data_IF_330159616415
#
_entry.id   IF_330159616415
#
_cell.length_a   1.000
_cell.length_b   1.000
_cell.length_c   1.000
_cell.angle_alpha   90.00
_cell.angle_beta   90.00
_cell.angle_gamma   90.00
#
_symmetry.space_group_name_H-M   'P 1'
#
loop_
_entity.id
_entity.type
_entity.pdbx_description
1 polymer ?
#
# COMPACT_ATOMS: atom_id res chain seq x y z
N UNK A 1 16.31 -4.54 12.28
CA UNK A 1 15.17 -4.36 11.64
C UNK A 1 15.47 -4.90 10.51
N UNK A 2 13.99 -5.91 10.08
CA UNK A 2 14.39 -6.69 9.23
C UNK A 2 13.04 -6.42 7.49
N UNK A 3 13.48 -6.81 6.69
CA UNK A 3 12.41 -6.74 5.70
C UNK A 3 12.46 -7.95 5.30
N UNK A 4 11.39 -8.86 5.06
CA UNK A 4 11.07 -10.34 4.35
C UNK A 4 10.23 -10.10 3.60
N UNK A 5 10.26 -11.28 2.39
CA UNK A 5 8.83 -11.53 1.86
C UNK A 5 7.60 -11.99 2.52
N UNK A 6 6.48 -11.54 2.56
CA UNK A 6 5.17 -12.05 3.00
C UNK A 6 4.56 -13.33 2.92
N UNK A 7 4.12 -14.18 3.60
CA UNK A 7 4.09 -15.27 3.36
C UNK A 7 2.39 -15.72 3.64
N UNK A 8 1.84 -16.42 3.56
CA UNK A 8 0.04 -16.83 3.55
C UNK A 8 -0.07 -16.87 4.72
N UNK A 9 0.69 -16.89 6.15
CA UNK A 9 0.04 -16.92 7.30
C UNK A 9 0.34 -15.67 7.56
N UNK A 10 0.90 -15.07 7.32
CA UNK A 10 0.85 -13.49 7.30
C UNK A 10 -0.61 -12.91 7.53
N UNK A 11 -1.44 -13.36 6.68
CA UNK A 11 -2.59 -12.65 6.45
C UNK A 11 -3.56 -11.93 7.14
N UNK A 12 -3.46 -12.67 8.45
CA UNK A 12 -4.41 -11.86 8.99
C UNK A 12 -3.68 -11.00 9.43
N UNK A 13 -2.42 -11.08 10.47
CA UNK A 13 -1.53 -9.27 10.91
C UNK A 13 -1.35 -8.13 9.52
N UNK A 14 -1.65 -8.63 8.71
CA UNK A 14 -1.86 -7.87 7.19
C UNK A 14 -2.88 -6.84 7.05
N UNK A 15 -4.35 -7.73 7.28
CA UNK A 15 -5.80 -7.22 7.73
C UNK A 15 -5.61 -6.33 8.71
N UNK A 16 -4.98 -7.04 9.79
CA UNK A 16 -4.84 -6.05 10.77
C UNK A 16 -4.17 -4.12 10.32
N UNK A 17 -3.33 -4.17 10.29
CA UNK A 17 -2.48 -3.77 9.90
C UNK A 17 -3.45 -2.74 8.47
N UNK A 18 -3.73 -2.91 7.53
CA UNK A 18 -4.43 -2.47 6.62
C UNK A 18 -6.13 -1.47 7.45
N UNK A 19 -6.55 -2.25 8.02
CA UNK A 19 -7.61 -2.15 8.32
C UNK A 19 -7.82 -0.81 9.56
N UNK A 20 -6.29 -0.59 10.34
CA UNK A 20 -6.48 -0.05 10.90
C UNK A 20 -5.68 1.52 10.60
N UNK A 21 -6.14 1.42 9.07
CA UNK A 21 -5.63 2.39 8.36
C UNK A 21 -6.23 2.92 7.13
N UNK A 22 -7.49 2.20 7.25
CA UNK A 22 -8.32 2.32 6.07
C UNK A 22 -9.15 3.27 5.99
N UNK A 23 -9.38 4.03 7.10
CA UNK A 23 -9.96 5.34 7.14
C UNK A 23 -9.69 6.66 7.01
N UNK A 24 -8.04 6.29 6.29
CA UNK A 24 -7.66 7.33 5.64
C UNK A 24 -7.77 7.80 3.80
N UNK A 25 -8.83 6.17 3.94
CA UNK A 25 -9.56 6.72 2.71
C UNK A 25 -10.98 7.29 2.35
N UNK A 26 -11.64 7.29 3.69
CA UNK A 26 -12.58 8.08 3.79
C UNK A 26 -12.78 9.15 3.65
N UNK A 27 -13.79 9.76 2.51
CA UNK A 27 -14.59 10.81 2.78
C UNK A 27 -14.77 11.73 4.60
N UNK A 28 -14.57 12.85 4.63
CA UNK A 28 -14.86 13.55 5.84
C UNK A 28 -16.43 13.01 6.13
N UNK A 29 -16.45 13.07 7.32
CA UNK A 29 -17.97 12.53 7.70
C UNK A 29 -18.31 10.98 7.64
N UNK A 30 -17.30 10.62 6.86
CA UNK A 30 -17.88 8.91 6.42
C UNK A 30 -16.86 8.03 7.71
N UNK A 31 -18.10 6.94 7.92
CA UNK A 31 -17.60 6.54 9.32
C UNK A 31 -17.38 5.08 9.08
N UNK A 32 -17.58 4.74 7.44
CA UNK A 32 -18.12 2.87 7.44
C UNK A 32 -17.23 3.00 5.92
N UNK A 33 -16.27 2.03 5.66
CA UNK A 33 -15.56 1.55 4.48
C UNK A 33 -16.70 0.72 3.63
N UNK A 34 -17.04 1.00 2.07
CA UNK A 34 -18.47 0.53 1.21
C UNK A 34 -17.99 -1.06 1.67
N UNK A 35 -18.89 -1.78 1.27
CA UNK A 35 -18.98 -3.21 0.83
C UNK A 35 -18.15 -3.77 -0.08
N UNK A 36 -18.01 -2.91 -1.43
CA UNK A 36 -16.97 -3.48 -2.78
C UNK A 36 -15.77 -3.03 -1.95
N UNK A 37 -15.20 -1.88 -1.21
CA UNK A 37 -14.08 -1.69 -0.64
C UNK A 37 -13.60 -2.76 0.70
N UNK A 38 -14.77 -3.00 1.45
CA UNK A 38 -14.24 -4.31 2.92
C UNK A 38 -14.30 -5.38 2.47
N UNK A 39 -15.01 -5.75 1.17
CA UNK A 39 -15.03 -7.02 0.58
C UNK A 39 -13.14 -7.54 0.05
N UNK A 40 -12.99 -6.31 -0.25
CA UNK A 40 -11.31 -6.53 -0.69
C UNK A 40 -10.09 -6.78 0.59
N UNK A 41 -10.94 -6.62 1.79
CA UNK A 41 -10.10 -6.71 2.96
C UNK A 41 -10.27 -7.68 4.14
N UNK A 42 -10.92 -8.77 3.23
CA UNK A 42 -11.14 -9.71 3.92
C UNK A 42 -9.58 -10.25 4.59
N UNK A 43 -9.46 -11.52 5.16
CA UNK A 43 -8.65 -12.47 5.56
C UNK A 43 -8.21 -13.22 4.66
N UNK A 44 -9.47 -13.70 3.80
CA UNK A 44 -9.15 -14.88 2.71
C UNK A 44 -8.94 -13.93 0.93
N UNK A 45 -9.03 -13.10 1.08
CA UNK A 45 -8.70 -12.09 0.04
C UNK A 45 -7.24 -11.85 0.45
N UNK A 46 -6.66 -11.39 1.51
CA UNK A 46 -5.28 -11.16 1.50
C UNK A 46 -4.59 -12.67 1.00
N UNK A 47 -5.15 -14.18 2.07
CA UNK A 47 -4.71 -15.08 1.85
C UNK A 47 -4.62 -15.44 0.17
N UNK A 48 -5.42 -14.98 -0.17
CA UNK A 48 -5.70 -15.12 -2.21
C UNK A 48 -4.78 -14.56 -2.81
N UNK A 49 -4.20 -13.36 -2.21
CA UNK A 49 -3.27 -12.20 -3.29
C UNK A 49 -1.96 -12.78 -2.51
N UNK A 50 -2.06 -13.23 -1.61
CA UNK A 50 -0.50 -13.54 -1.06
C UNK A 50 -0.08 -15.09 -1.64
N UNK A 51 -0.88 -16.00 -2.23
CA UNK A 51 -0.37 -16.87 -2.83
C UNK A 51 -0.72 -16.89 -4.17
N UNK A 52 -1.29 -15.63 -5.13
CA UNK A 52 -0.81 -15.14 -6.54
C UNK A 52 -0.12 -14.58 -6.76
N UNK A 53 0.95 -15.35 -7.50
CA UNK A 53 1.74 -15.20 -8.69
C UNK A 53 1.89 -13.49 -9.40
N UNK A 54 0.99 -13.32 -9.20
CA UNK A 54 0.75 -11.75 -9.84
C UNK A 54 0.98 -10.53 -9.21
N UNK A 55 1.08 -10.50 -7.75
CA UNK A 55 1.20 -10.01 -6.70
C UNK A 55 2.56 -10.18 -5.55
N UNK A 56 3.33 -9.16 -5.31
CA UNK A 56 4.54 -9.26 -4.67
C UNK A 56 4.32 -8.49 -3.58
N UNK A 57 4.43 -9.13 -2.26
CA UNK A 57 4.50 -8.87 -1.13
C UNK A 57 5.59 -8.61 0.01
N UNK A 58 6.34 -7.72 0.58
CA UNK A 58 7.20 -7.39 1.45
C UNK A 58 6.15 -6.66 2.86
N UNK A 59 7.14 -7.07 4.20
CA UNK A 59 7.20 -6.68 4.94
C UNK A 59 7.95 -5.91 6.12
N UNK A 60 7.91 -5.02 6.71
CA UNK A 60 8.75 -4.60 8.04
C UNK A 60 8.31 -4.94 8.55
N UNK A 61 9.65 -5.70 9.87
CA UNK A 61 9.80 -5.85 10.99
C UNK A 61 10.16 -5.07 11.90
N UNK A 62 9.99 -5.10 13.25
CA UNK A 62 10.15 -4.20 14.31
C UNK A 62 10.02 -5.05 15.26
N UNK A 63 11.05 -5.51 15.89
CA UNK A 63 11.39 -6.44 16.93
C UNK A 63 10.32 -8.36 16.96
N UNK A 64 10.31 -8.01 15.57
CA UNK A 64 9.58 -9.54 15.71
C UNK A 64 8.11 -8.94 15.04
N UNK A 65 7.77 -7.78 15.24
CA UNK A 65 6.32 -7.70 14.71
C UNK A 65 6.09 -6.72 13.16
N UNK A 66 5.55 -7.07 12.87
CA UNK A 66 4.93 -6.89 11.55
C UNK A 66 4.46 -5.20 11.68
N UNK A 67 5.27 -4.21 10.99
CA UNK A 67 4.62 -3.05 11.34
C UNK A 67 4.39 -2.13 9.81
N UNK A 68 5.09 -2.57 8.66
CA UNK A 68 4.61 -1.75 7.78
C UNK A 68 4.87 -2.87 6.86
N UNK A 69 3.58 -2.65 5.73
CA UNK A 69 3.54 -3.81 4.46
C UNK A 69 3.35 -3.11 3.17
N UNK A 70 3.93 -3.77 2.10
CA UNK A 70 3.67 -3.03 0.81
C UNK A 70 3.42 -4.56 -0.18
N UNK A 71 2.54 -3.94 -1.10
CA UNK A 71 2.02 -5.35 -1.73
C UNK A 71 2.15 -4.42 -3.46
N UNK A 72 3.11 -4.52 -4.11
CA UNK A 72 2.59 -5.07 -5.66
C UNK A 72 1.88 -5.57 -6.74
N UNK A 73 0.95 -5.26 -7.59
CA UNK A 73 0.04 -6.00 -8.55
C UNK A 73 1.60 -5.90 -9.73
N UNK A 74 1.42 -7.43 -10.39
CA UNK A 74 2.38 -7.35 -11.54
C UNK A 74 3.77 -6.32 -11.85
N UNK A 75 4.32 -6.55 -10.83
CA UNK A 75 5.24 -5.07 -10.89
C UNK A 75 5.59 -3.89 -11.25
N UNK A 76 3.70 -3.90 -11.29
CA UNK A 76 3.79 -1.90 -12.02
C UNK A 76 2.72 -1.10 -10.86
N UNK A 77 1.97 -1.51 -10.49
CA UNK A 77 0.59 -0.89 -9.74
C UNK A 77 0.95 -1.17 -8.08
N UNK A 78 1.59 0.00 -7.51
CA UNK A 78 1.58 -0.06 -6.29
C UNK A 78 0.20 -0.39 -5.20
N UNK A 79 -0.23 -1.89 -5.15
CA UNK A 79 -1.73 -1.87 -4.80
C UNK A 79 -1.81 -2.09 -3.22
N UNK A 80 -0.70 -2.04 -1.99
CA UNK A 80 -0.96 -1.21 -0.74
C UNK A 80 0.53 -1.30 -0.13
N UNK A 81 0.11 -0.12 0.76
CA UNK A 81 1.64 0.76 1.43
C UNK A 81 1.09 1.22 2.85
N UNK A 82 1.19 0.71 3.63
CA UNK A 82 0.54 1.22 5.34
C UNK A 82 2.26 0.57 6.14
N UNK A 83 2.14 1.44 6.87
CA UNK A 83 2.92 1.55 8.14
C UNK A 83 2.00 1.74 9.03
N UNK A 84 1.73 0.98 10.43
CA UNK A 84 1.36 1.50 11.60
C UNK A 84 1.45 3.17 12.17
N UNK A 85 0.37 3.77 12.38
CA UNK A 85 0.66 5.07 12.54
C UNK A 85 1.54 5.16 13.59
N UNK A 86 2.03 4.19 14.84
CA UNK A 86 2.98 4.36 15.88
C UNK A 86 4.30 4.56 15.49
N UNK A 87 4.46 3.96 14.16
CA UNK A 87 5.69 4.01 13.31
C UNK A 87 6.09 5.00 12.26
N UNK A 88 5.39 5.95 12.28
CA UNK A 88 5.28 6.83 11.12
C UNK A 88 6.30 7.84 11.29
N UNK A 89 6.87 8.58 10.17
CA UNK A 89 7.91 9.42 10.06
C UNK A 89 8.81 8.82 10.88
N UNK A 90 9.48 7.28 10.63
CA UNK A 90 10.27 6.64 10.86
C UNK A 90 11.42 6.45 9.47
N UNK A 91 10.53 6.68 8.49
CA UNK A 91 10.93 6.42 6.95
C UNK A 91 11.27 5.05 6.24
N UNK A 92 9.76 4.20 7.10
CA UNK A 92 9.75 2.82 7.11
C UNK A 92 9.12 2.84 5.43
N UNK A 93 8.16 3.39 5.16
CA UNK A 93 6.92 3.51 4.22
C UNK A 93 8.60 3.73 3.06
N UNK A 94 9.10 4.63 2.92
CA UNK A 94 10.38 4.69 2.02
C UNK A 94 10.98 3.23 1.76
N UNK A 95 11.69 3.06 3.19
CA UNK A 95 12.43 1.91 2.72
C UNK A 95 11.51 1.03 2.36
N UNK A 96 10.32 0.17 2.47
CA UNK A 96 9.42 -0.74 1.77
C UNK A 96 9.77 -0.02 0.43
N UNK A 97 9.26 1.07 0.14
CA UNK A 97 9.35 0.93 -1.23
C UNK A 97 10.29 1.15 -2.58
N UNK A 98 11.68 1.47 -1.63
CA UNK A 98 12.93 1.71 -2.37
C UNK A 98 13.34 -0.47 -2.49
N UNK A 99 12.91 -0.58 -1.28
CA UNK A 99 13.43 -2.51 -1.54
C UNK A 99 12.76 -2.99 -2.61
N UNK A 100 11.37 -2.63 -2.65
CA UNK A 100 10.32 -3.37 -3.58
C UNK A 100 10.50 -2.87 -5.07
N UNK A 101 11.50 -1.62 -5.19
CA UNK A 101 11.85 -1.07 -6.62
C UNK A 101 13.24 -1.35 -6.60
N UNK A 102 14.20 -2.17 -5.81
CA UNK A 102 15.42 -2.40 -6.19
C UNK A 102 15.28 -4.32 -6.60
N UNK A 103 13.90 -5.04 -6.44
CA UNK A 103 13.72 -6.09 -7.08
C UNK A 103 13.14 -6.00 -8.27
N UNK A 104 12.43 -5.06 -8.44
CA UNK A 104 11.62 -5.11 -9.81
C UNK A 104 12.29 -4.70 -11.11
N UNK A 105 11.38 -4.79 -11.88
CA UNK A 105 12.27 -4.40 -13.63
C UNK A 105 11.53 -3.29 -14.04
N UNK A 106 10.29 -2.88 -13.60
CA UNK A 106 9.40 -2.17 -14.33
C UNK A 106 10.11 -0.36 -14.29
N UNK A 107 9.77 0.34 -15.79
CA UNK A 107 10.35 1.63 -16.13
C UNK A 107 8.85 2.46 -15.26
N UNK A 108 7.73 1.87 -14.75
CA UNK A 108 6.59 2.75 -14.67
C UNK A 108 6.49 1.97 -13.62
N UNK A 109 5.66 3.07 -12.39
CA UNK A 109 4.47 2.26 -11.24
C UNK A 109 3.54 3.52 -11.33
N UNK A 110 2.39 2.54 -10.63
CA UNK A 110 1.22 3.40 -10.72
C UNK A 110 0.30 3.39 -9.34
N UNK A 111 -0.38 3.95 -8.99
CA UNK A 111 -0.67 3.80 -7.51
C UNK A 111 -2.32 4.69 -7.84
N UNK A 112 -2.70 4.68 -6.61
CA UNK A 112 -4.15 5.33 -6.46
C UNK A 112 -4.00 5.41 -4.81
N UNK A 113 -3.59 6.81 -4.83
CA UNK A 113 -3.37 7.34 -2.84
C UNK A 113 -4.29 7.91 -2.34
N UNK A 114 -4.50 7.67 -1.13
CA UNK A 114 -5.39 8.02 -0.42
C UNK A 114 -5.17 9.89 -0.50
N UNK A 115 -6.01 11.07 -0.22
CA UNK A 115 -5.62 12.33 -0.42
C UNK A 115 -4.64 12.23 1.16
N UNK A 116 -4.64 11.30 2.04
CA UNK A 116 -3.86 11.85 3.24
C UNK A 116 -2.25 11.74 2.95
N UNK A 117 -2.23 10.30 1.73
CA UNK A 117 -0.80 10.30 1.40
C UNK A 117 -0.17 10.76 0.27
N UNK A 118 -0.92 11.25 -0.58
CA UNK A 118 -0.29 12.34 -1.29
C UNK A 118 1.27 12.83 -1.47
N UNK A 119 1.01 13.51 -0.42
CA UNK A 119 2.62 14.00 -0.20
C UNK A 119 3.61 13.61 -0.04
N UNK A 120 3.13 12.20 0.95
CA UNK A 120 4.36 11.46 0.72
C UNK A 120 4.85 10.67 -0.41
N UNK A 121 3.95 10.35 -1.58
CA UNK A 121 4.13 9.45 -2.48
C UNK A 121 4.94 10.88 -3.75
N UNK A 122 4.72 11.97 -3.30
CA UNK A 122 4.84 12.74 -4.57
C UNK A 122 7.02 13.26 -3.49
N UNK A 123 7.14 13.14 -2.30
CA UNK A 123 8.41 12.66 -1.82
C UNK A 123 9.01 11.77 -2.31
N UNK A 124 8.91 10.70 -2.54
CA UNK A 124 9.14 9.58 -3.58
C UNK A 124 9.00 9.65 -4.79
N UNK A 125 8.68 10.83 -5.54
CA UNK A 125 9.22 10.60 -7.26
C UNK A 125 7.73 10.65 -7.83
N UNK A 126 6.85 10.40 -7.09
CA UNK A 126 5.45 9.91 -7.98
C UNK A 126 4.62 11.20 -8.09
N UNK A 127 4.37 11.16 -9.50
CA UNK A 127 3.39 12.61 -9.77
C UNK A 127 2.03 12.19 -10.18
N UNK A 128 1.53 13.29 -10.04
CA UNK A 128 -0.22 13.42 -9.73
C UNK A 128 -0.27 13.12 -11.33
N UNK A 129 -1.34 11.75 -11.66
CA UNK A 129 -1.53 11.03 -13.17
C UNK A 129 -2.97 11.88 -13.68
N UNK A 130 -3.76 12.16 -12.95
CA UNK A 130 -4.84 12.11 -13.67
C UNK A 130 -6.06 13.23 -12.65
N UNK A 131 -7.49 13.27 -12.58
CA UNK A 131 -8.08 13.85 -12.04
C UNK A 131 -8.32 12.71 -10.94
N UNK A 132 -8.80 13.46 -9.62
CA UNK A 132 -9.34 12.77 -8.36
C UNK A 132 -10.12 12.09 -8.60
N UNK A 133 -10.55 10.58 -8.45
CA UNK A 133 -11.49 10.31 -8.42
C UNK A 133 -12.78 9.62 -6.80
N UNK A 134 -13.61 9.76 -6.85
CA UNK A 134 -14.40 9.54 -6.07
C UNK A 134 -15.79 8.65 -6.01
N UNK A 135 -16.26 7.43 -4.80
CA UNK A 135 -16.48 6.38 -5.49
C UNK A 135 -17.17 6.03 -3.92
N UNK A 136 -18.05 6.09 -3.32
CA UNK A 136 -19.30 5.40 -2.46
C UNK A 136 -18.22 5.98 -1.08
N UNK A 137 -18.02 7.35 -0.90
CA UNK A 137 -17.17 8.19 -0.21
C UNK A 137 -15.76 7.64 0.25
N UNK A 138 -15.27 7.25 -0.52
CA UNK A 138 -13.80 6.55 -0.92
C UNK A 138 -13.18 7.77 -1.95
N UNK A 139 -11.95 8.53 -1.82
CA UNK A 139 -11.54 9.18 -2.83
C UNK A 139 -9.96 8.63 -2.74
N UNK A 140 -9.74 8.84 -4.26
CA UNK A 140 -8.30 8.48 -4.66
C UNK A 140 -8.04 9.80 -5.64
N UNK A 141 -6.18 9.62 -5.85
CA UNK A 141 -5.84 10.54 -6.19
C UNK A 141 -4.86 9.64 -7.19
N UNK A 142 -4.97 9.45 -8.15
CA UNK A 142 -3.87 8.25 -9.31
C UNK A 142 -2.96 8.91 -9.61
N UNK A 143 -2.07 8.33 -9.31
CA UNK A 143 -0.31 9.19 -9.37
C UNK A 143 0.47 7.74 -10.45
N UNK A 144 1.79 8.72 -10.78
CA UNK A 144 2.33 7.63 -11.44
C UNK A 144 4.31 7.99 -10.92
N UNK A 145 5.03 7.24 -11.16
CA UNK A 145 6.18 7.18 -11.17
C UNK A 145 7.25 6.54 -12.16
N UNK A 146 8.10 7.31 -12.48
CA UNK A 146 8.86 7.00 -13.91
C UNK A 146 10.27 6.53 -13.20
N UNK A 147 10.36 5.07 -13.13
CA UNK A 147 11.92 4.91 -12.50
C UNK A 147 13.07 5.50 -13.56
N UNK A 148 12.88 5.63 -14.63
CA UNK A 148 14.02 6.00 -15.92
C UNK A 148 14.33 7.38 -15.38
N UNK A 149 13.39 8.26 -14.72
CA UNK A 149 13.94 9.92 -14.66
C UNK A 149 14.35 9.82 -12.99
N UNK A 150 14.81 8.93 -12.71
CA UNK A 150 14.92 8.85 -10.67
C UNK A 150 16.69 9.07 -10.76
#
# INVERSE_FOLDING_TARGET
>A
MLLRQAQVNDAQTLRSVVMSLSHYYLADGQQDLPDWFANTLTTSEFERRLSDKAFTHYVYLSNDRIVGYIALKQNKHLYHLFVLQAFHRQGIARKLWEYAIAQGSSDTYSLRSSLYAVTVFQRFGFVISGECEHKDGITFQPMLFDASKQ
#
